data_IF_996524679112
#
_entry.id   IF_996524679112
#
_cell.length_a   1.000
_cell.length_b   1.000
_cell.length_c   1.000
_cell.angle_alpha   90.00
_cell.angle_beta   90.00
_cell.angle_gamma   90.00
#
_symmetry.space_group_name_H-M   'P 1'
#
loop_
_entity.id
_entity.type
_entity.pdbx_description
1 polymer ?
#
# COMPACT_ATOMS: atom_id res chain seq x y z
N UNK A 1 0.10 -22.10 23.04
CA UNK A 1 0.25 -23.79 23.37
C UNK A 1 0.84 -24.42 22.51
N UNK A 2 0.41 -24.05 21.09
CA UNK A 2 0.77 -25.32 20.13
C UNK A 2 2.19 -25.15 19.70
N UNK A 3 3.05 -24.03 19.38
CA UNK A 3 4.22 -24.09 19.62
C UNK A 3 5.21 -24.69 20.97
N UNK A 4 4.73 -24.53 21.83
CA UNK A 4 5.14 -25.28 23.70
C UNK A 4 5.01 -26.51 23.49
N UNK A 5 3.84 -27.07 22.98
CA UNK A 5 3.42 -28.72 22.22
C UNK A 5 4.78 -29.24 21.37
N UNK A 6 4.93 -28.73 20.47
CA UNK A 6 5.84 -29.00 19.56
C UNK A 6 7.21 -29.33 20.12
N UNK A 7 7.63 -28.18 20.56
CA UNK A 7 8.75 -28.08 21.27
C UNK A 7 9.34 -29.20 22.13
N UNK A 8 8.68 -29.24 22.91
CA UNK A 8 8.28 -30.46 24.29
C UNK A 8 7.99 -31.59 24.05
N UNK A 9 7.74 -31.92 22.80
CA UNK A 9 7.37 -32.89 22.05
C UNK A 9 5.70 -33.50 22.72
N UNK A 10 5.04 -32.89 23.36
CA UNK A 10 4.11 -33.17 23.83
C UNK A 10 3.09 -34.24 23.64
N UNK A 11 3.06 -35.35 24.49
CA UNK A 11 1.96 -36.01 23.75
C UNK A 11 0.56 -35.86 24.20
N UNK A 12 -0.22 -35.97 22.71
CA UNK A 12 -2.01 -35.73 22.59
C UNK A 12 -3.03 -35.45 23.77
N UNK A 13 -2.58 -36.76 24.52
CA UNK A 13 -3.11 -37.00 26.04
C UNK A 13 -3.13 -36.66 27.04
N UNK A 14 -1.82 -35.49 27.24
CA UNK A 14 -1.52 -34.15 28.00
C UNK A 14 -2.13 -33.14 27.38
N UNK A 15 -2.04 -32.52 26.55
CA UNK A 15 -2.36 -31.27 25.98
C UNK A 15 -3.04 -30.26 26.87
N UNK A 16 -4.71 -30.96 26.77
CA UNK A 16 -5.63 -30.51 27.16
C UNK A 16 -5.72 -29.98 28.69
N UNK A 17 -4.59 -31.14 29.56
CA UNK A 17 -4.51 -30.93 30.74
C UNK A 17 -3.55 -29.72 31.04
N UNK A 18 -2.02 -29.91 30.15
CA UNK A 18 -1.12 -28.99 30.07
C UNK A 18 -1.74 -27.41 29.77
N UNK A 19 -2.55 -27.36 28.91
CA UNK A 19 -3.23 -25.76 28.50
C UNK A 19 -3.85 -25.25 29.63
N UNK A 20 -5.06 -26.09 30.22
CA UNK A 20 -5.89 -25.66 30.76
C UNK A 20 -5.36 -25.52 32.07
N UNK A 21 -4.03 -25.96 32.38
CA UNK A 21 -3.52 -25.72 34.26
C UNK A 21 -3.24 -23.75 33.88
N UNK A 22 -3.00 -23.89 32.50
CA UNK A 22 -2.17 -22.04 32.71
C UNK A 22 -3.63 -20.76 31.89
N UNK A 23 -5.01 -21.57 31.89
CA UNK A 23 -5.60 -20.66 31.81
C UNK A 23 -6.27 -19.83 33.11
N UNK A 24 -7.02 -18.49 33.07
CA UNK A 24 -6.63 -17.57 34.17
C UNK A 24 -8.39 -17.00 33.85
N UNK A 25 -9.04 -16.39 35.55
CA UNK A 25 -10.27 -15.46 35.49
C UNK A 25 -11.20 -16.15 34.99
N UNK A 26 -12.04 -15.40 33.85
CA UNK A 26 -12.99 -15.80 33.18
C UNK A 26 -13.08 -17.23 32.59
N UNK A 27 -11.46 -17.54 32.14
CA UNK A 27 -11.78 -18.79 31.25
C UNK A 27 -11.55 -19.57 31.92
N UNK A 28 -10.78 -19.53 33.40
CA UNK A 28 -10.92 -20.47 33.95
C UNK A 28 -11.69 -21.22 34.81
N UNK A 29 -12.87 -20.07 35.41
CA UNK A 29 -14.36 -20.33 35.51
C UNK A 29 -15.10 -21.10 35.12
N UNK A 30 -15.18 -20.77 33.49
CA UNK A 30 -15.82 -21.11 32.39
C UNK A 30 -15.14 -23.23 32.24
N UNK A 31 -13.87 -23.17 32.32
CA UNK A 31 -13.47 -24.50 31.87
C UNK A 31 -13.70 -25.72 33.24
N UNK A 32 -13.44 -24.90 34.55
CA UNK A 32 -14.17 -25.44 35.07
C UNK A 32 -15.69 -25.87 35.62
N UNK A 33 -16.41 -24.86 34.99
CA UNK A 33 -18.08 -25.22 34.55
C UNK A 33 -18.07 -25.87 33.73
N UNK A 34 -17.36 -25.96 32.67
CA UNK A 34 -17.28 -27.11 31.11
C UNK A 34 -16.96 -28.89 31.51
N UNK A 35 -16.19 -28.89 32.36
CA UNK A 35 -15.70 -30.10 33.26
C UNK A 35 -16.43 -30.45 33.96
N UNK A 36 -17.45 -29.82 34.57
CA UNK A 36 -18.69 -30.46 35.45
C UNK A 36 -19.96 -30.58 34.75
N UNK A 37 -19.83 -30.16 33.46
CA UNK A 37 -20.93 -30.32 32.83
C UNK A 37 -20.75 -32.05 31.78
N UNK A 38 -19.41 -32.03 31.17
CA UNK A 38 -19.11 -33.03 29.98
C UNK A 38 -18.60 -33.99 31.12
N UNK A 39 -18.47 -34.19 32.38
CA UNK A 39 -17.50 -35.23 33.18
C UNK A 39 -15.73 -34.86 33.38
N UNK A 40 -15.16 -34.98 34.06
CA UNK A 40 -13.83 -34.58 34.18
C UNK A 40 -12.87 -35.67 33.68
N UNK A 41 -13.35 -37.13 33.29
CA UNK A 41 -12.67 -37.43 32.38
C UNK A 41 -13.16 -37.94 31.00
N UNK A 42 -13.79 -37.36 30.61
CA UNK A 42 -14.12 -36.87 28.94
C UNK A 42 -13.93 -35.63 29.21
N UNK A 43 -13.81 -34.81 29.69
CA UNK A 43 -13.08 -33.86 29.48
C UNK A 43 -11.18 -33.42 29.34
N UNK A 44 -11.11 -34.22 29.59
CA UNK A 44 -8.93 -34.36 29.91
C UNK A 44 -8.88 -35.70 28.55
N UNK A 45 -10.11 -36.49 28.46
CA UNK A 45 -9.88 -37.51 27.42
C UNK A 45 -10.34 -36.74 25.26
N UNK A 46 -10.35 -35.33 25.78
CA UNK A 46 -10.82 -34.71 24.62
C UNK A 46 -9.97 -34.33 23.98
N UNK A 47 -9.78 -34.33 22.91
CA UNK A 47 -8.73 -33.47 21.85
C UNK A 47 -7.98 -32.35 21.99
N UNK A 48 -6.57 -31.65 21.83
CA UNK A 48 -6.54 -30.37 21.74
C UNK A 48 -7.51 -29.18 21.23
N UNK A 49 -7.49 -30.00 19.50
CA UNK A 49 -7.87 -28.80 18.23
C UNK A 49 -9.70 -29.14 19.40
N UNK A 50 -10.58 -30.23 19.77
CA UNK A 50 -11.68 -30.38 20.63
C UNK A 50 -11.76 -29.08 21.55
N UNK A 51 -10.84 -28.80 22.29
CA UNK A 51 -10.85 -27.36 22.73
C UNK A 51 -10.86 -26.15 22.40
N UNK A 52 -9.29 -25.78 21.64
CA UNK A 52 -9.92 -24.88 21.19
C UNK A 52 -11.30 -24.68 19.94
N UNK A 53 -11.88 -25.52 19.69
CA UNK A 53 -13.22 -25.32 19.06
C UNK A 53 -14.20 -24.14 19.80
N UNK A 54 -14.03 -25.27 21.37
CA UNK A 54 -14.96 -24.72 22.20
C UNK A 54 -14.93 -23.36 22.74
N UNK A 55 -13.63 -23.01 23.10
CA UNK A 55 -12.99 -21.59 23.07
C UNK A 55 -13.38 -20.74 22.00
N UNK A 56 -12.92 -21.01 20.78
CA UNK A 56 -13.24 -20.48 19.26
C UNK A 56 -14.74 -19.72 19.96
N UNK A 57 -15.29 -20.54 19.89
CA UNK A 57 -16.73 -20.40 20.03
C UNK A 57 -17.50 -19.82 20.94
N UNK A 58 -16.54 -19.80 22.37
CA UNK A 58 -17.26 -18.51 23.33
C UNK A 58 -16.77 -17.45 23.14
N UNK A 59 -14.95 -17.24 23.09
CA UNK A 59 -14.31 -16.19 23.25
C UNK A 59 -14.42 -15.90 21.72
N UNK A 60 -14.13 -16.37 20.73
CA UNK A 60 -14.25 -15.57 19.08
C UNK A 60 -15.85 -15.90 18.87
N UNK A 61 -17.10 -14.96 18.83
CA UNK A 61 -18.27 -15.47 18.85
C UNK A 61 -18.01 -14.36 17.18
N UNK A 62 -18.54 -15.40 15.59
CA UNK A 62 -18.50 -14.77 14.44
C UNK A 62 -18.86 -13.29 14.36
N UNK A 63 -20.08 -13.42 14.89
CA UNK A 63 -20.46 -11.97 14.65
C UNK A 63 -20.11 -10.56 14.89
N UNK A 64 -19.30 -10.67 16.25
CA UNK A 64 -18.30 -9.56 16.58
C UNK A 64 -16.63 -9.47 15.71
N UNK A 65 -16.26 -10.68 15.07
CA UNK A 65 -15.13 -10.75 14.56
C UNK A 65 -15.76 -10.53 13.03
N UNK A 66 -16.74 -10.76 12.35
CA UNK A 66 -17.57 -10.36 11.01
C UNK A 66 -18.00 -8.38 11.75
N UNK A 67 -17.78 -8.08 12.59
CA UNK A 67 -18.23 -6.29 13.11
C UNK A 67 -17.07 -5.88 12.87
N UNK A 68 -15.81 -6.41 13.63
CA UNK A 68 -14.34 -5.83 13.79
C UNK A 68 -13.89 -5.43 12.11
N UNK A 69 -14.16 -6.91 11.39
CA UNK A 69 -13.83 -6.70 9.81
C UNK A 69 -14.85 -5.94 8.93
N UNK A 70 -15.90 -5.15 9.30
CA UNK A 70 -16.41 -4.02 8.30
C UNK A 70 -15.82 -2.74 8.94
N UNK A 71 -15.68 -2.89 10.40
CA UNK A 71 -15.35 -1.69 10.69
C UNK A 71 -13.24 -1.28 10.44
N UNK A 72 -13.00 -2.60 10.14
CA UNK A 72 -11.77 -2.14 9.93
C UNK A 72 -11.90 -2.04 8.23
N UNK A 73 -12.48 -2.15 7.28
CA UNK A 73 -12.81 -1.70 6.18
C UNK A 73 -13.26 -0.63 6.19
N UNK A 74 -13.86 0.07 6.97
CA UNK A 74 -14.57 1.36 6.51
C UNK A 74 -13.35 2.40 7.16
N UNK A 75 -12.43 1.88 8.15
CA UNK A 75 -11.38 2.81 8.72
C UNK A 75 -10.25 2.40 7.50
N UNK A 76 -10.24 1.37 7.10
CA UNK A 76 -9.15 1.50 5.85
C UNK A 76 -9.72 2.52 4.63
N UNK A 77 -11.06 2.74 4.40
CA UNK A 77 -11.40 3.33 3.23
C UNK A 77 -11.54 4.79 3.03
N UNK A 78 -12.13 5.28 4.99
CA UNK A 78 -11.41 6.55 5.56
C UNK A 78 -10.26 7.37 5.89
N UNK A 79 -9.18 6.12 5.55
CA UNK A 79 -7.67 6.73 5.52
C UNK A 79 -7.26 6.76 3.93
N UNK A 80 -7.81 6.61 3.39
CA UNK A 80 -7.40 6.59 1.55
C UNK A 80 -7.57 8.23 1.71
N UNK A 81 -7.37 8.25 0.50
CA UNK A 81 -6.91 9.93 -0.55
C UNK A 81 -8.20 9.79 -1.08
N UNK A 82 -9.12 10.86 -1.33
CA UNK A 82 -9.99 11.24 -2.03
C UNK A 82 -10.43 10.46 -3.17
N UNK A 83 -9.72 11.24 -4.17
CA UNK A 83 -9.50 10.64 -5.66
C UNK A 83 -8.87 9.17 -5.64
N UNK A 84 -8.94 8.38 -4.84
CA UNK A 84 -8.66 6.79 -4.54
C UNK A 84 -10.15 5.97 -3.79
N UNK A 85 -10.71 6.85 -2.64
CA UNK A 85 -11.49 6.82 -1.74
C UNK A 85 -12.68 6.38 -2.29
N UNK A 86 -13.04 7.02 -3.00
CA UNK A 86 -14.38 7.59 -4.03
C UNK A 86 -14.19 6.41 -5.13
N UNK A 87 -13.66 5.74 -5.76
CA UNK A 87 -13.35 5.02 -6.82
C UNK A 87 -13.61 3.20 -6.05
N UNK A 88 -13.00 2.99 -4.78
CA UNK A 88 -12.96 1.78 -3.20
C UNK A 88 -14.49 2.09 -3.09
N UNK A 89 -15.10 2.86 -2.91
CA UNK A 89 -16.34 3.14 -2.41
C UNK A 89 -17.52 2.50 -3.52
N UNK A 90 -17.27 2.53 -4.68
CA UNK A 90 -17.85 2.30 -5.47
C UNK A 90 -17.85 0.47 -5.57
N UNK A 91 -16.03 -0.04 -5.40
CA UNK A 91 -15.82 -1.21 -6.00
C UNK A 91 -17.06 -2.17 -4.43
N UNK A 92 -16.79 -1.66 -4.00
CA UNK A 92 -17.74 -2.31 -2.03
C UNK A 92 -17.03 -3.49 -2.25
N UNK A 93 -15.91 -3.14 -1.48
CA UNK A 93 -15.00 -4.61 -0.90
C UNK A 93 -15.45 -5.19 0.35
N UNK A 94 -15.83 -6.55 0.38
CA UNK A 94 -16.70 -7.58 1.16
C UNK A 94 -15.17 -7.35 2.17
N UNK A 95 -13.86 -7.63 1.68
CA UNK A 95 -13.13 -7.88 2.87
C UNK A 95 -11.86 -6.89 2.64
N UNK A 96 -10.79 -6.31 4.01
CA UNK A 96 -9.58 -5.88 4.07
C UNK A 96 -9.30 -6.12 2.75
N UNK A 97 -8.77 -7.44 2.43
CA UNK A 97 -7.41 -7.56 1.21
C UNK A 97 -7.94 -7.11 0.21
N UNK A 98 -9.42 -7.25 -0.26
CA UNK A 98 -9.89 -6.69 -1.63
C UNK A 98 -9.80 -5.31 -1.58
N UNK A 99 -9.90 -4.68 -0.31
CA UNK A 99 -9.65 -3.08 -0.45
C UNK A 99 -8.33 -2.65 -0.76
N UNK A 100 -7.51 -3.38 -0.01
CA UNK A 100 -6.33 -2.99 -0.09
C UNK A 100 -5.64 -3.49 -1.57
N UNK A 101 -5.99 -4.07 -2.45
CA UNK A 101 -5.79 -4.75 -3.55
C UNK A 101 -6.28 -4.00 -4.61
N UNK A 102 -7.37 -3.48 -4.32
CA UNK A 102 -8.12 -2.53 -5.56
C UNK A 102 -7.51 -1.31 -5.19
N UNK A 103 -7.33 -0.19 -3.69
CA UNK A 103 -6.44 0.75 -4.01
C UNK A 103 -5.28 0.57 -4.53
N UNK A 104 -4.25 -0.36 -4.09
CA UNK A 104 -2.94 -0.24 -4.92
C UNK A 104 -3.35 -0.47 -6.74
N UNK A 105 -4.23 -0.98 -6.82
CA UNK A 105 -4.39 -0.94 -8.82
C UNK A 105 -4.84 0.35 -8.88
N UNK A 106 -5.39 0.94 -8.11
CA UNK A 106 -5.78 2.65 -8.51
C UNK A 106 -4.80 3.56 -8.31
N UNK A 107 -3.75 3.49 -7.77
CA UNK A 107 -2.54 4.31 -7.48
C UNK A 107 -1.60 3.54 -8.34
N UNK A 108 -1.01 2.92 -8.97
CA UNK A 108 -0.62 2.30 -9.82
C UNK A 108 -1.16 2.91 -11.67
N UNK A 109 -2.29 2.66 -11.84
CA UNK A 109 -3.07 2.91 -12.81
C UNK A 109 -2.78 4.54 -12.96
N UNK A 110 -2.96 5.28 -11.85
CA UNK A 110 -2.61 6.54 -11.77
C UNK A 110 -1.27 6.83 -12.20
N UNK A 111 -0.50 6.03 -12.06
CA UNK A 111 1.16 6.48 -11.86
C UNK A 111 1.40 6.02 -13.56
N UNK A 112 1.09 5.02 -14.15
CA UNK A 112 0.86 4.37 -15.36
C UNK A 112 0.27 5.46 -16.39
N UNK A 113 -0.90 6.30 -16.18
CA UNK A 113 -0.87 7.28 -16.84
C UNK A 113 -0.23 8.55 -16.42
N UNK A 114 0.25 8.91 -15.51
CA UNK A 114 1.22 9.77 -15.52
C UNK A 114 2.57 9.45 -16.46
N UNK A 115 2.82 8.28 -16.80
CA UNK A 115 3.85 7.88 -17.27
C UNK A 115 3.54 7.72 -18.40
N UNK A 116 2.17 7.78 -19.09
CA UNK A 116 2.32 7.68 -20.68
C UNK A 116 1.96 9.45 -20.94
N UNK A 117 0.99 10.19 -20.23
CA UNK A 117 1.20 11.60 -20.55
C UNK A 117 2.45 12.13 -20.63
N UNK A 118 3.77 11.73 -20.27
CA UNK A 118 4.75 12.62 -19.78
C UNK A 118 5.79 12.27 -21.35
N UNK A 119 5.53 10.66 -21.60
CA UNK A 119 6.33 10.50 -23.25
C UNK A 119 5.34 11.01 -23.79
N UNK A 120 3.69 11.01 -23.90
CA UNK A 120 3.35 11.65 -25.05
C UNK A 120 4.01 13.08 -25.20
N UNK A 121 3.85 14.03 -24.11
CA UNK A 121 4.35 15.21 -23.85
C UNK A 121 5.70 15.47 -25.23
N UNK A 122 6.81 14.49 -24.16
CA UNK A 122 7.61 14.41 -24.80
C UNK A 122 8.13 14.06 -26.50
N UNK A 123 7.58 12.90 -27.24
CA UNK A 123 7.23 12.83 -28.56
C UNK A 123 6.93 14.03 -29.09
N UNK A 124 5.21 14.89 -28.68
CA UNK A 124 5.32 15.82 -29.20
C UNK A 124 6.49 17.34 -29.79
N UNK A 125 6.71 16.87 -28.31
CA UNK A 125 8.47 18.30 -28.33
C UNK A 125 8.91 17.71 -29.09
N UNK A 126 9.33 16.75 -29.71
CA UNK A 126 10.52 15.92 -30.46
C UNK A 126 10.49 16.53 -31.78
N UNK A 127 8.35 15.75 -31.75
CA UNK A 127 7.70 16.34 -33.33
C UNK A 127 8.22 18.04 -33.99
N UNK A 128 7.88 18.62 -33.05
CA UNK A 128 7.72 20.03 -33.49
C UNK A 128 9.23 20.90 -33.52
N UNK A 129 10.15 19.67 -32.67
CA UNK A 129 11.38 20.60 -33.29
C UNK A 129 11.87 20.15 -34.60
N UNK A 130 11.83 19.09 -34.88
CA UNK A 130 12.01 18.23 -36.45
C UNK A 130 11.18 18.99 -37.54
N UNK A 131 9.70 19.68 -37.14
CA UNK A 131 9.17 20.29 -38.60
C UNK A 131 9.76 21.62 -38.41
N UNK A 132 10.23 22.56 -37.50
CA UNK A 132 10.83 23.60 -36.90
C UNK A 132 11.98 23.69 -38.07
N UNK A 133 13.09 22.50 -37.92
CA UNK A 133 14.14 22.55 -38.56
C UNK A 133 14.17 22.50 -40.25
N UNK A 134 12.92 22.11 -40.52
CA UNK A 134 12.48 21.68 -41.95
C UNK A 134 12.02 23.37 -42.52
N UNK A 135 11.95 24.15 -41.85
CA UNK A 135 11.34 25.14 -41.76
C UNK A 135 12.67 26.66 -41.76
N UNK A 136 14.06 26.43 -41.58
CA UNK A 136 14.75 27.59 -41.21
C UNK A 136 14.99 28.20 -42.95
N UNK A 137 14.40 29.33 -42.94
CA UNK A 137 14.11 29.83 -44.27
C UNK A 137 15.98 29.95 -44.46
N UNK A 138 16.43 29.83 -45.19
CA UNK A 138 17.95 30.06 -46.14
C UNK A 138 17.88 32.06 -45.99
N UNK A 139 18.67 32.11 -44.83
CA UNK A 139 19.27 33.81 -44.98
C UNK A 139 20.51 34.27 -46.04
N UNK A 140 20.09 34.17 -47.44
CA UNK A 140 20.72 34.56 -48.02
C UNK A 140 21.92 35.24 -47.46
N UNK A 141 22.85 35.11 -47.80
CA UNK A 141 24.18 35.64 -47.85
C UNK A 141 24.71 36.10 -49.39
N UNK A 142 24.69 37.44 -49.79
CA UNK A 142 25.49 37.35 -50.62
C UNK A 142 27.01 38.17 -50.23
N UNK A 143 27.57 37.58 -50.93
CA UNK A 143 29.11 37.72 -50.78
C UNK A 143 29.36 39.00 -51.95
N UNK A 144 29.87 40.11 -51.73
CA UNK A 144 30.94 40.66 -52.53
C UNK A 144 32.36 40.50 -52.04
N UNK A 145 33.10 40.10 -52.80
CA UNK A 145 34.48 40.03 -52.70
C UNK A 145 35.12 41.80 -52.58
N UNK A 146 35.85 42.10 -51.52
CA UNK A 146 37.50 42.54 -51.68
C UNK A 146 37.12 43.92 -52.09
N UNK A 147 37.80 45.16 -51.03
CA UNK A 147 39.06 45.80 -51.00
C UNK A 147 39.02 46.57 -49.56
N UNK A 148 39.97 46.52 -49.04
CA UNK A 148 40.79 47.22 -47.42
C UNK A 148 40.98 48.45 -47.92
N UNK A 149 40.37 49.59 -47.05
CA UNK A 149 40.75 50.69 -47.10
C UNK A 149 40.58 50.89 -45.27
N UNK A 150 41.97 51.31 -44.72
CA UNK A 150 42.33 51.46 -43.10
C UNK A 150 41.66 52.80 -42.91
N UNK A 151 40.90 53.46 -42.20
CA UNK A 151 40.83 54.75 -41.46
C UNK A 151 40.63 54.76 -40.07
N UNK A 152 42.00 55.21 -39.79
CA UNK A 152 42.23 55.53 -37.85
C UNK A 152 41.45 56.74 -37.67
N UNK A 153 40.89 56.69 -36.38
CA UNK A 153 40.46 57.63 -35.95
C UNK A 153 41.78 57.39 -34.54
N UNK A 154 42.56 59.10 -34.38
CA UNK A 154 43.18 59.25 -33.38
C UNK A 154 42.14 59.45 -32.01
N UNK A 155 43.10 59.55 -30.81
CA UNK A 155 42.72 59.78 -29.05
C UNK A 155 42.11 60.87 -29.00
N UNK A 156 41.67 61.88 -28.28
CA UNK A 156 41.99 62.10 -27.07
C UNK A 156 40.98 62.67 -26.26
N UNK A 157 40.80 62.58 -25.41
CA UNK A 157 40.37 63.27 -23.84
C UNK A 157 38.90 63.44 -23.14
N UNK A 158 39.30 62.86 -21.90
CA UNK A 158 38.11 63.13 -20.59
C UNK A 158 37.82 64.48 -20.53
N UNK A 159 36.49 64.78 -19.57
CA UNK A 159 36.60 64.22 -18.14
C UNK A 159 35.12 64.99 -17.25
N UNK A 160 34.56 64.29 -16.56
CA UNK A 160 33.63 65.04 -15.31
C UNK A 160 32.45 65.80 -15.53
N UNK A 161 31.14 65.88 -14.95
CA UNK A 161 31.37 65.87 -13.35
C UNK A 161 30.00 64.90 -13.01
N UNK A 162 29.75 64.43 -12.20
CA UNK A 162 29.53 64.63 -11.19
C UNK A 162 28.37 64.35 -10.38
#
# INVERSE_FOLDING_TARGET
>A
METVFSISNCPPKYQVKYDTCTLQDSVLTWWNSHKRKIDVDAAYAMKWAGLIKLMTKVYCPRNEIRKMEIELVERFIGGLPNNIQRNVIVANPAKLQDNILIANQLMDKKLQCYAARSAENKRRIESNLRDNRGQQLPFKRQNISGQNVARAYTTRNNQRMG
#
